data_IF_348629577264
#
_entry.id   IF_348629577264
#
_cell.length_a   1.000
_cell.length_b   1.000
_cell.length_c   1.000
_cell.angle_alpha   90.00
_cell.angle_beta   90.00
_cell.angle_gamma   90.00
#
_symmetry.space_group_name_H-M   'P 1'
#
loop_
_entity.id
_entity.type
_entity.pdbx_description
1 polymer ?
#
# COMPACT_ATOMS: atom_id res chain seq x y z
N UNK A 1 7.57 13.98 -13.06
CA UNK A 1 6.41 14.74 -12.95
C UNK A 1 5.25 13.57 -12.33
N UNK A 2 4.77 13.72 -11.03
CA UNK A 2 3.81 12.78 -10.58
C UNK A 2 2.52 13.16 -11.44
N UNK A 3 1.87 11.89 -10.88
CA UNK A 3 0.72 11.35 -11.95
C UNK A 3 -0.39 12.95 -11.54
N UNK A 4 -0.31 13.56 -10.57
CA UNK A 4 -0.74 14.27 -9.84
C UNK A 4 -0.63 16.01 -10.09
N UNK A 5 0.64 15.98 -11.05
CA UNK A 5 0.69 17.21 -11.55
C UNK A 5 0.55 17.17 -13.49
N UNK A 6 -0.73 16.22 -13.57
CA UNK A 6 -0.88 16.20 -14.96
C UNK A 6 -2.51 16.23 -14.96
N UNK A 7 -3.29 16.82 -16.30
CA UNK A 7 -4.22 16.97 -16.48
C UNK A 7 -5.32 15.92 -16.33
N UNK A 8 -6.41 16.03 -16.07
CA UNK A 8 -7.14 14.51 -15.08
C UNK A 8 -7.59 13.44 -16.23
N UNK A 9 -7.53 13.73 -17.17
CA UNK A 9 -7.68 12.88 -18.37
C UNK A 9 -6.32 11.78 -18.54
N UNK A 10 -5.24 12.37 -18.57
CA UNK A 10 -3.93 12.23 -18.54
C UNK A 10 -3.37 11.28 -17.17
N UNK A 11 -3.62 11.95 -15.77
CA UNK A 11 -3.96 11.34 -14.57
C UNK A 11 -5.14 10.20 -14.77
N UNK A 12 -6.08 9.77 -14.97
CA UNK A 12 -6.87 8.85 -15.41
C UNK A 12 -6.31 7.63 -15.86
N UNK A 13 -5.59 7.81 -17.14
CA UNK A 13 -4.79 6.87 -18.34
C UNK A 13 -3.94 6.40 -17.44
N UNK A 14 -2.78 7.51 -17.00
CA UNK A 14 -1.86 6.80 -16.11
C UNK A 14 -1.89 5.79 -14.73
N UNK A 15 -3.27 6.23 -14.39
CA UNK A 15 -3.63 4.91 -13.18
C UNK A 15 -3.89 3.93 -14.00
N UNK A 16 -4.77 4.12 -15.05
CA UNK A 16 -5.35 2.74 -15.29
C UNK A 16 -4.47 2.23 -15.92
N UNK A 17 -3.45 2.47 -16.97
CA UNK A 17 -2.08 1.61 -16.89
C UNK A 17 -1.27 0.97 -15.98
N UNK A 18 -1.15 1.95 -14.82
CA UNK A 18 -0.38 1.27 -13.75
C UNK A 18 -1.10 0.22 -12.95
N UNK A 19 -2.36 0.31 -12.88
CA UNK A 19 -3.32 -0.89 -12.50
C UNK A 19 -3.40 -2.27 -13.31
N UNK A 20 -3.04 -2.02 -14.74
CA UNK A 20 -3.24 -2.93 -15.69
C UNK A 20 -2.08 -3.71 -15.40
N UNK A 21 -0.59 -2.80 -15.57
CA UNK A 21 0.64 -3.38 -15.27
C UNK A 21 0.39 -4.29 -14.41
N UNK A 22 0.31 -3.39 -13.11
CA UNK A 22 0.10 -4.21 -11.59
C UNK A 22 -0.25 -5.28 -11.72
N UNK A 23 -1.59 -5.65 -11.85
CA UNK A 23 -2.87 -6.95 -12.00
C UNK A 23 -1.79 -7.67 -12.48
N UNK A 24 -1.61 -7.36 -14.05
CA UNK A 24 -0.34 -8.44 -15.02
C UNK A 24 0.72 -9.40 -14.16
N UNK A 25 1.30 -8.20 -13.64
CA UNK A 25 2.76 -8.88 -12.78
C UNK A 25 2.17 -9.63 -11.65
N UNK A 26 1.22 -9.41 -11.12
CA UNK A 26 0.89 -10.01 -9.80
C UNK A 26 0.33 -11.08 -10.55
N UNK A 27 -0.45 -11.35 -11.56
CA UNK A 27 -1.18 -12.69 -12.07
C UNK A 27 0.15 -13.50 -12.47
N UNK A 28 0.92 -12.70 -13.11
CA UNK A 28 2.53 -13.99 -13.39
C UNK A 28 3.09 -14.17 -12.36
N UNK A 29 2.99 -13.12 -11.07
CA UNK A 29 3.77 -14.02 -9.67
C UNK A 29 3.11 -14.92 -9.28
N UNK A 30 1.77 -14.81 -9.31
CA UNK A 30 0.68 -16.04 -8.22
C UNK A 30 1.27 -17.67 -9.39
N UNK A 31 0.63 -17.59 -10.82
CA UNK A 31 1.08 -18.65 -11.56
C UNK A 31 2.51 -19.44 -11.84
N UNK A 32 3.67 -18.52 -11.50
CA UNK A 32 4.96 -18.63 -11.08
C UNK A 32 5.08 -19.87 -10.09
N UNK A 33 4.39 -19.48 -8.82
CA UNK A 33 4.39 -19.58 -7.72
C UNK A 33 3.83 -21.51 -7.53
N UNK A 34 4.82 -22.18 -7.26
CA UNK A 34 4.32 -23.77 -7.02
C UNK A 34 3.64 -24.22 -5.62
N UNK A 35 4.19 -23.03 -4.47
CA UNK A 35 4.04 -23.09 -3.23
C UNK A 35 2.25 -23.17 -2.85
N UNK A 36 2.01 -23.82 -1.94
CA UNK A 36 0.27 -23.68 -1.05
C UNK A 36 0.46 -21.91 -0.76
N UNK A 37 1.86 -21.61 -0.05
CA UNK A 37 1.44 -20.40 0.81
C UNK A 37 2.70 -18.93 -0.53
N UNK A 38 2.43 -18.40 -0.38
CA UNK A 38 2.85 -16.74 -0.98
C UNK A 38 4.07 -16.46 -0.06
N UNK A 39 5.24 -16.86 -1.13
CA UNK A 39 6.79 -16.82 -0.47
C UNK A 39 7.00 -15.93 0.46
N UNK A 40 6.71 -15.16 0.62
CA UNK A 40 6.78 -13.77 2.14
C UNK A 40 6.43 -14.48 3.41
N UNK A 41 5.01 -15.22 3.22
CA UNK A 41 4.41 -15.52 4.08
C UNK A 41 5.20 -16.71 4.69
N UNK A 42 5.48 -18.06 3.52
CA UNK A 42 6.08 -19.19 3.92
C UNK A 42 7.59 -18.39 4.60
N UNK A 43 7.91 -17.62 3.91
CA UNK A 43 9.75 -17.06 4.74
C UNK A 43 9.54 -16.56 6.73
N UNK A 44 8.15 -15.87 6.47
CA UNK A 44 7.72 -15.11 8.10
C UNK A 44 7.40 -16.34 8.75
N UNK A 45 6.60 -17.28 8.43
CA UNK A 45 6.04 -18.59 9.32
C UNK A 45 7.49 -19.24 9.63
N UNK A 46 8.81 -19.86 8.54
CA UNK A 46 9.76 -20.27 8.86
C UNK A 46 10.27 -19.11 9.73
N UNK A 47 10.49 -17.95 9.82
CA UNK A 47 11.12 -17.75 11.51
C UNK A 47 10.38 -17.65 12.61
N UNK A 48 9.41 -17.78 12.50
CA UNK A 48 8.80 -17.96 13.96
C UNK A 48 9.03 -19.34 14.38
N UNK A 49 9.04 -20.41 13.15
CA UNK A 49 9.22 -22.05 13.37
C UNK A 49 11.06 -21.78 13.96
N UNK A 50 12.10 -21.30 13.69
CA UNK A 50 13.08 -21.16 14.11
C UNK A 50 13.42 -20.82 15.48
N UNK A 51 12.20 -19.67 16.00
CA UNK A 51 12.12 -19.30 17.50
C UNK A 51 11.54 -20.03 17.94
N UNK A 52 11.13 -21.57 17.89
CA UNK A 52 10.48 -22.41 18.93
C UNK A 52 11.30 -23.20 19.77
N UNK A 53 12.93 -23.18 19.72
CA UNK A 53 13.77 -23.63 20.36
C UNK A 53 13.19 -22.40 21.81
N UNK A 54 13.13 -21.79 21.94
CA UNK A 54 12.75 -20.57 23.13
C UNK A 54 11.71 -20.81 24.14
N UNK A 55 10.79 -22.04 23.61
CA UNK A 55 9.26 -22.32 23.69
C UNK A 55 9.16 -23.71 24.04
N UNK A 56 9.11 -24.10 25.42
CA UNK A 56 8.39 -25.21 26.07
C UNK A 56 7.26 -25.42 26.18
N UNK A 57 6.14 -26.21 25.06
CA UNK A 57 4.76 -26.32 25.72
C UNK A 57 4.12 -27.24 26.35
N UNK A 58 3.60 -26.59 27.17
CA UNK A 58 2.61 -27.93 28.24
C UNK A 58 0.92 -27.93 27.63
N UNK A 59 0.72 -29.21 27.14
CA UNK A 59 -0.46 -29.55 26.41
C UNK A 59 -1.68 -29.44 27.89
N UNK A 60 -2.40 -28.86 28.02
CA UNK A 60 -3.83 -28.74 29.05
C UNK A 60 -4.67 -29.70 28.41
N UNK A 61 -5.00 -29.64 27.76
CA UNK A 61 -6.03 -30.37 26.58
C UNK A 61 -5.66 -30.73 24.79
N UNK A 62 -6.08 -31.16 24.27
CA UNK A 62 -6.01 -31.57 22.99
C UNK A 62 -5.82 -30.02 22.31
N UNK A 63 -6.17 -29.18 22.24
CA UNK A 63 -6.57 -27.78 21.87
C UNK A 63 -5.59 -26.77 22.30
N UNK A 64 -5.19 -26.71 24.24
CA UNK A 64 -4.86 -25.60 24.82
C UNK A 64 -3.55 -25.91 25.14
N UNK A 65 -2.31 -24.98 25.06
CA UNK A 65 -1.40 -25.07 25.27
C UNK A 65 -1.15 -24.09 26.49
N UNK A 66 -0.26 -24.31 27.68
CA UNK A 66 0.86 -23.58 27.97
C UNK A 66 1.98 -23.33 27.65
N UNK A 67 2.46 -22.39 27.09
CA UNK A 67 3.91 -21.80 26.35
C UNK A 67 5.00 -21.24 27.39
N UNK A 68 5.53 -21.64 28.30
CA UNK A 68 6.91 -21.03 28.96
C UNK A 68 8.07 -20.82 27.94
N UNK A 69 8.64 -19.31 27.86
CA UNK A 69 9.32 -18.93 27.10
C UNK A 69 10.92 -18.60 27.82
N UNK A 70 11.73 -18.93 27.28
CA UNK A 70 13.40 -18.78 28.38
C UNK A 70 13.17 -17.30 28.47
N UNK A 71 12.86 -16.30 28.23
CA UNK A 71 12.48 -15.32 28.82
C UNK A 71 11.73 -15.10 30.22
N UNK A 72 11.21 -16.11 30.83
CA UNK A 72 10.77 -16.58 32.06
C UNK A 72 9.25 -16.19 31.54
N UNK A 73 8.55 -15.91 30.17
CA UNK A 73 7.45 -15.25 30.07
C UNK A 73 6.69 -16.57 29.99
N UNK A 74 5.19 -16.39 29.95
CA UNK A 74 4.49 -17.87 29.67
C UNK A 74 2.69 -16.92 29.07
N UNK A 75 2.91 -18.10 27.91
CA UNK A 75 1.93 -17.61 26.64
C UNK A 75 0.28 -18.50 26.87
N UNK A 76 -0.72 -18.41 27.17
CA UNK A 76 -1.78 -19.28 26.52
C UNK A 76 -1.86 -19.54 24.73
N UNK A 77 -2.15 -20.65 24.60
CA UNK A 77 -2.59 -20.66 23.15
C UNK A 77 -3.37 -21.72 22.82
N UNK A 78 -4.55 -21.60 21.93
CA UNK A 78 -5.87 -22.32 21.71
C UNK A 78 -5.52 -22.61 20.02
N UNK A 79 -5.23 -23.69 19.68
CA UNK A 79 -5.33 -24.23 18.28
C UNK A 79 -6.86 -24.48 17.35
N UNK A 80 -7.76 -24.59 18.41
CA UNK A 80 -8.76 -24.53 17.33
C UNK A 80 -9.65 -22.97 16.84
N UNK A 81 -9.32 -22.13 17.81
CA UNK A 81 -9.96 -20.45 17.78
C UNK A 81 -8.64 -20.09 17.10
N UNK A 82 -7.23 -20.60 16.51
CA UNK A 82 -6.01 -19.63 16.45
C UNK A 82 -5.51 -18.71 16.89
N UNK A 83 -5.79 -18.93 18.67
CA UNK A 83 -5.20 -17.27 19.28
C UNK A 83 -3.97 -17.82 19.63
N UNK A 84 -3.23 -16.76 20.02
CA UNK A 84 -2.57 -16.67 21.13
C UNK A 84 -2.61 -15.68 22.07
N UNK A 85 -1.94 -15.68 23.45
CA UNK A 85 -2.20 -14.12 24.53
C UNK A 85 -1.36 -13.04 24.05
N UNK A 86 -0.47 -13.77 23.19
CA UNK A 86 1.11 -12.88 22.83
C UNK A 86 -0.09 -11.82 21.50
N UNK A 87 -1.39 -12.09 20.77
CA UNK A 87 -1.87 -11.28 19.96
C UNK A 87 -1.69 -11.10 18.40
N UNK A 88 -0.62 -12.07 18.19
CA UNK A 88 -0.08 -12.19 17.04
C UNK A 88 -0.42 -12.61 15.93
N UNK A 89 -1.04 -14.22 16.74
CA UNK A 89 -1.76 -14.90 15.83
C UNK A 89 -3.30 -14.32 15.20
N UNK A 90 -3.83 -13.71 15.93
CA UNK A 90 -4.95 -13.01 15.62
C UNK A 90 -4.55 -11.60 15.02
N UNK A 91 -4.00 -11.16 14.74
CA UNK A 91 -3.77 -9.97 14.59
C UNK A 91 -3.13 -9.98 12.70
N UNK A 92 -2.17 -11.17 12.85
CA UNK A 92 -1.47 -11.40 11.09
C UNK A 92 -2.52 -12.83 10.11
N UNK A 93 -2.78 -13.46 11.45
CA UNK A 93 -3.50 -14.77 10.61
C UNK A 93 -2.45 -15.78 10.73
N UNK A 94 -1.13 -15.41 10.94
CA UNK A 94 -0.14 -16.32 11.13
C UNK A 94 0.31 -16.81 12.40
N UNK A 95 0.35 -18.39 12.62
CA UNK A 95 1.08 -18.89 13.77
C UNK A 95 2.95 -18.00 13.77
N UNK A 96 2.33 -17.36 15.33
CA UNK A 96 3.87 -17.06 16.01
C UNK A 96 4.31 -17.99 16.55
N UNK A 97 5.59 -18.00 16.93
CA UNK A 97 6.64 -18.89 17.65
C UNK A 97 6.12 -19.31 19.09
N UNK A 98 5.12 -18.63 19.34
CA UNK A 98 4.66 -19.57 20.92
C UNK A 98 3.50 -20.92 20.09
N UNK A 99 2.46 -20.16 19.07
CA UNK A 99 1.68 -21.70 18.27
C UNK A 99 2.33 -22.59 17.46
N UNK A 100 3.14 -22.43 17.13
CA UNK A 100 4.40 -22.78 16.01
C UNK A 100 4.68 -24.18 17.17
N UNK A 101 5.23 -23.67 18.13
CA UNK A 101 5.40 -24.78 19.60
C UNK A 101 4.37 -25.63 19.55
N UNK A 102 3.17 -25.16 20.22
CA UNK A 102 1.98 -25.95 20.46
C UNK A 102 1.66 -26.95 19.09
N UNK A 103 2.05 -26.36 17.96
CA UNK A 103 1.43 -26.93 16.79
C UNK A 103 2.52 -28.28 16.50
N UNK A 104 3.57 -27.95 16.40
CA UNK A 104 4.12 -29.21 16.60
C UNK A 104 4.11 -30.09 17.43
N UNK A 105 4.03 -29.86 18.79
CA UNK A 105 3.60 -30.63 19.84
C UNK A 105 2.89 -31.58 19.68
N UNK A 106 1.52 -31.56 18.84
CA UNK A 106 0.60 -31.92 18.48
C UNK A 106 0.75 -32.81 17.10
N UNK A 107 1.63 -32.91 16.62
CA UNK A 107 2.48 -33.56 15.17
C UNK A 107 1.51 -32.69 13.84
N UNK A 108 1.05 -31.86 14.21
CA UNK A 108 0.45 -30.46 12.76
C UNK A 108 1.17 -29.91 12.45
N UNK A 109 1.06 -29.57 10.96
CA UNK A 109 2.18 -28.65 10.19
C UNK A 109 1.81 -27.31 10.39
N UNK A 110 2.62 -26.34 10.63
CA UNK A 110 2.21 -24.65 11.14
C UNK A 110 1.52 -24.05 9.69
N UNK A 111 2.22 -24.52 8.24
CA UNK A 111 1.80 -24.32 7.31
C UNK A 111 -0.02 -24.03 7.11
N UNK A 112 -0.42 -25.30 7.21
CA UNK A 112 -2.07 -25.35 7.52
C UNK A 112 -2.66 -24.86 8.33
N UNK A 113 -1.84 -24.13 9.78
CA UNK A 113 -2.50 -23.16 10.55
C UNK A 113 -2.85 -21.99 9.87
N UNK A 114 -2.14 -21.32 8.89
CA UNK A 114 -2.26 -20.04 8.24
C UNK A 114 -3.44 -19.70 7.57
N UNK A 115 -3.92 -18.56 7.77
CA UNK A 115 -5.48 -18.30 7.60
C UNK A 115 -5.50 -17.85 5.89
N UNK A 116 -6.29 -18.69 5.10
CA UNK A 116 -6.20 -18.79 3.46
C UNK A 116 -6.25 -17.80 3.04
N UNK A 117 -6.16 -16.52 3.21
CA UNK A 117 -5.89 -15.51 2.64
C UNK A 117 -4.24 -15.14 2.26
N UNK A 118 -3.70 -16.14 2.72
CA UNK A 118 -2.26 -16.16 1.95
C UNK A 118 -2.05 -17.13 1.33
N UNK A 119 -3.15 -18.11 0.89
CA UNK A 119 -2.57 -19.02 0.29
C UNK A 119 -2.56 -18.38 -1.34
N UNK A 120 -1.82 -19.28 -2.25
CA UNK A 120 -1.79 -18.89 -3.53
C UNK A 120 -2.95 -18.70 -4.40
N UNK A 121 -3.92 -19.31 -3.92
CA UNK A 121 -5.05 -19.82 -4.70
C UNK A 121 -6.00 -18.66 -4.24
N UNK A 122 -6.04 -18.47 -3.21
CA UNK A 122 -6.89 -17.22 -2.73
C UNK A 122 -6.23 -16.27 -3.77
N UNK A 123 -4.50 -15.93 -3.78
CA UNK A 123 -4.04 -14.81 -4.15
C UNK A 123 -4.25 -14.76 -5.70
N UNK A 124 -4.36 -15.85 -6.35
CA UNK A 124 -4.99 -15.71 -7.80
C UNK A 124 -6.04 -15.65 -8.20
N UNK A 125 -7.16 -15.56 -7.13
CA UNK A 125 -8.59 -15.20 -7.31
C UNK A 125 -8.73 -13.51 -7.39
N UNK A 126 -8.00 -13.31 -6.18
CA UNK A 126 -8.13 -12.27 -6.01
C UNK A 126 -7.52 -11.04 -6.94
N UNK A 127 -6.71 -11.50 -8.02
CA UNK A 127 -6.23 -10.85 -9.30
C UNK A 127 -6.21 -11.20 -10.68
N UNK A 128 -7.45 -12.24 -10.78
CA UNK A 128 -8.10 -13.25 -11.68
C UNK A 128 -8.71 -12.22 -12.83
N UNK A 129 -8.80 -10.61 -12.87
CA UNK A 129 -10.24 -9.90 -13.16
C UNK A 129 -8.71 -9.16 -13.69
N UNK A 130 -8.39 -8.39 -14.94
CA UNK A 130 -7.84 -7.84 -15.36
C UNK A 130 -8.69 -6.47 -16.14
N UNK A 131 -7.79 -5.37 -15.74
CA UNK A 131 -8.44 -4.51 -16.50
C UNK A 131 -7.88 -4.22 -18.52
N UNK A 132 -8.95 -4.07 -19.03
CA UNK A 132 -8.81 -4.25 -20.50
C UNK A 132 -8.49 -2.59 -21.34
N UNK A 133 -7.64 -3.16 -22.22
CA UNK A 133 -7.25 -1.79 -23.18
C UNK A 133 -8.27 -0.84 -23.55
N UNK A 134 -8.41 0.15 -23.87
CA UNK A 134 -9.56 1.18 -24.16
C UNK A 134 -8.29 1.82 -25.06
N UNK A 135 -9.19 1.93 -26.64
CA UNK A 135 -8.83 2.96 -27.51
C UNK A 135 -8.06 4.20 -27.44
N UNK A 136 -7.12 5.09 -27.96
CA UNK A 136 -6.80 6.23 -27.60
C UNK A 136 -8.24 6.86 -27.84
N UNK A 137 -8.05 8.54 -27.18
CA UNK A 137 -9.03 9.45 -27.30
C UNK A 137 -9.50 9.76 -28.74
N UNK A 138 -8.71 10.33 -29.94
CA UNK A 138 -8.81 9.79 -31.09
C UNK A 138 -10.19 9.03 -31.34
N UNK A 139 -10.06 7.72 -31.17
CA UNK A 139 -10.81 6.81 -31.14
C UNK A 139 -12.25 6.33 -30.48
N UNK A 140 -12.76 7.22 -29.66
CA UNK A 140 -13.53 7.62 -28.98
C UNK A 140 -14.85 7.74 -29.08
N UNK A 141 -15.91 7.05 -28.86
CA UNK A 141 -17.22 7.98 -29.46
C UNK A 141 -17.38 9.53 -28.51
N UNK A 142 -18.22 10.22 -29.76
CA UNK A 142 -19.00 11.42 -29.05
C UNK A 142 -19.83 11.23 -28.26
N UNK A 143 -20.27 11.47 -26.78
CA UNK A 143 -21.43 11.37 -26.16
C UNK A 143 -22.34 12.05 -26.29
N UNK A 144 -22.42 13.29 -27.39
CA UNK A 144 -23.02 14.35 -27.12
C UNK A 144 -23.73 14.86 -26.10
N UNK A 145 -22.99 14.56 -24.62
CA UNK A 145 -23.43 15.41 -23.40
C UNK A 145 -22.52 16.81 -23.38
N UNK A 146 -23.09 17.40 -22.71
CA UNK A 146 -22.72 18.89 -22.39
C UNK A 146 -21.20 19.13 -21.66
N UNK A 147 -20.42 19.54 -22.52
CA UNK A 147 -18.97 19.71 -21.96
C UNK A 147 -19.04 19.86 -20.58
N UNK A 148 -18.25 19.85 -19.44
CA UNK A 148 -18.04 20.18 -18.37
C UNK A 148 -17.36 21.50 -18.12
N UNK A 149 -18.28 22.06 -17.33
CA UNK A 149 -17.95 23.70 -17.21
C UNK A 149 -16.06 23.66 -16.80
N UNK A 150 -15.08 24.55 -17.50
CA UNK A 150 -13.63 24.71 -16.73
C UNK A 150 -14.17 24.79 -15.22
N UNK A 151 -13.01 24.94 -14.26
CA UNK A 151 -12.66 24.60 -12.71
C UNK A 151 -12.85 26.44 -12.66
N UNK A 152 -14.19 26.79 -11.67
CA UNK A 152 -13.73 28.81 -11.25
C UNK A 152 -12.52 28.89 -10.58
N UNK A 153 -11.78 29.20 -11.56
CA UNK A 153 -10.26 29.59 -10.88
C UNK A 153 -10.73 31.27 -10.52
N UNK A 154 -11.08 31.28 -9.21
CA UNK A 154 -11.30 32.84 -9.14
C UNK A 154 -10.25 34.04 -9.68
N UNK A 155 -10.01 35.07 -9.88
CA UNK A 155 -8.84 35.75 -10.44
C UNK A 155 -7.76 35.61 -9.27
N UNK A 156 -7.02 35.17 -9.37
CA UNK A 156 -5.53 35.18 -8.50
C UNK A 156 -5.64 36.85 -7.99
N UNK A 157 -4.70 37.04 -6.65
CA UNK A 157 -4.90 38.40 -6.24
C UNK A 157 -3.69 39.10 -8.31
N UNK A 158 -4.64 39.51 -8.60
CA UNK A 158 -3.37 40.62 -9.63
C UNK A 158 -2.25 41.00 -8.83
N UNK A 159 -1.30 40.86 -9.61
CA UNK A 159 0.08 41.62 -8.90
C UNK A 159 -0.74 42.97 -8.77
N UNK A 160 0.12 42.86 -6.86
CA UNK A 160 0.01 44.45 -6.03
C UNK A 160 0.31 45.30 -7.27
N UNK A 161 0.31 46.42 -7.15
CA UNK A 161 0.37 47.21 -7.66
C UNK A 161 1.58 47.48 -7.21
N UNK A 162 2.12 47.96 -8.01
CA UNK A 162 3.83 47.97 -7.61
C UNK A 162 4.32 49.57 -7.36
N UNK A 163 3.42 50.26 -6.96
CA UNK A 163 3.68 51.34 -6.63
C UNK A 163 2.37 51.67 -6.36
N UNK A 164 2.50 52.60 -4.84
CA UNK A 164 1.30 52.94 -4.02
C UNK A 164 0.94 54.68 -5.03
N UNK A 165 -0.85 54.14 -4.98
CA UNK A 165 -1.60 55.87 -5.72
C UNK A 165 -0.67 56.70 -4.63
N UNK A 166 -0.71 58.12 -5.85
CA UNK A 166 -0.28 59.25 -5.06
C UNK A 166 -1.06 60.18 -4.80
N UNK A 167 -1.63 60.86 -3.82
CA UNK A 167 -2.55 61.43 -3.56
C UNK A 167 -2.24 62.94 -4.29
N UNK A 168 -2.87 63.56 -4.44
CA UNK A 168 -2.97 65.11 -5.15
C UNK A 168 -1.74 65.79 -4.85
N UNK A 169 -1.55 66.36 -4.01
CA UNK A 169 -0.88 66.84 -3.21
C UNK A 169 0.75 66.41 -2.98
N UNK A 170 1.05 65.38 -3.25
CA UNK A 170 2.16 64.96 -3.58
C UNK A 170 3.09 65.18 -5.06
N UNK A 171 4.30 65.89 -4.46
CA UNK A 171 5.48 66.32 -5.18
C UNK A 171 5.74 65.69 -6.21
N UNK A 172 6.36 65.67 -7.75
CA UNK A 172 6.88 64.54 -8.62
C UNK A 172 8.39 64.57 -8.18
N UNK A 173 9.02 63.90 -7.51
CA UNK A 173 10.15 63.76 -7.40
C UNK A 173 10.53 62.71 -8.40
N UNK A 174 10.98 63.49 -9.87
CA UNK A 174 11.46 62.54 -10.95
C UNK A 174 12.90 61.84 -10.61
N UNK A 175 12.88 60.39 -9.89
CA UNK A 175 14.16 59.77 -9.75
C UNK A 175 14.42 59.32 -11.30
N UNK A 176 15.47 59.61 -11.75
CA UNK A 176 16.47 59.81 -12.77
C UNK A 176 16.74 57.72 -13.08
N UNK A 177 15.88 57.03 -14.05
CA UNK A 177 16.33 55.50 -13.64
C UNK A 177 18.05 55.44 -14.44
N UNK A 178 18.50 54.94 -13.42
CA UNK A 178 20.15 54.39 -14.19
C UNK A 178 19.34 53.34 -14.68
N UNK A 179 19.96 53.31 -16.33
CA UNK A 179 19.76 51.92 -16.82
C UNK A 179 21.12 51.18 -16.62
N UNK A 180 20.72 49.63 -15.70
CA UNK A 180 21.65 48.98 -15.79
C UNK A 180 22.29 48.30 -16.78
N UNK A 181 23.15 48.06 -17.54
CA UNK A 181 23.49 47.41 -19.17
C UNK A 181 24.03 46.00 -18.04
N UNK A 182 23.31 44.84 -18.87
CA UNK A 182 23.88 43.76 -18.66
C UNK A 182 24.78 43.62 -19.77
N UNK A 183 25.79 42.41 -19.01
CA UNK A 183 27.21 42.31 -18.85
C UNK A 183 26.98 40.58 -19.68
N UNK A 184 27.37 40.21 -20.85
CA UNK A 184 27.12 39.42 -21.14
C UNK A 184 28.78 38.86 -21.52
N UNK A 185 29.05 37.74 -21.18
CA UNK A 185 30.02 36.53 -21.44
C UNK A 185 30.76 36.25 -19.87
#
# INVERSE_FOLDING_TARGET
>A
MDARDKPILTMLEWIREYLMRRLQENREKASKNGNTLCPKIKKLLQKNVDKIGDCIPIKANDRHYQISCYDGNQYSVDLEMRTCTCRIWQLSGIPCKHACSAIFNQNLQPEDMVHPYYNVDTYKQVYEHAILPISGQTLWNETGLVPPLPPNFGRGPGRPAGARNREPDEPNVKTTKKSCKNLSS
#
